data_IF_524862670208
#
_entry.id   IF_524862670208
#
_cell.length_a   1.000
_cell.length_b   1.000
_cell.length_c   1.000
_cell.angle_alpha   90.00
_cell.angle_beta   90.00
_cell.angle_gamma   90.00
#
_symmetry.space_group_name_H-M   'P 1'
#
loop_
_entity.id
_entity.type
_entity.pdbx_description
1 polymer ?
#
# COMPACT_ATOMS: atom_id res chain seq x y z
N UNK A 1 -44.08 -43.30 35.79
CA UNK A 1 -44.78 -42.10 36.65
C UNK A 1 -43.08 -41.45 37.20
N UNK A 2 -43.07 -40.23 36.76
CA UNK A 2 -42.20 -39.68 37.40
C UNK A 2 -42.86 -37.80 37.80
N UNK A 3 -42.97 -37.75 38.99
CA UNK A 3 -43.18 -36.36 39.44
C UNK A 3 -41.61 -35.62 40.03
N UNK A 4 -41.11 -34.50 39.53
CA UNK A 4 -41.56 -32.97 39.05
C UNK A 4 -41.46 -32.73 40.79
N UNK A 5 -40.74 -31.66 40.50
CA UNK A 5 -40.30 -30.73 41.89
C UNK A 5 -39.99 -29.73 40.82
N UNK A 6 -40.17 -28.61 40.78
CA UNK A 6 -39.74 -26.81 40.38
C UNK A 6 -39.74 -26.27 41.56
N UNK A 7 -39.11 -25.66 41.97
CA UNK A 7 -39.31 -23.79 42.12
C UNK A 7 -38.20 -23.19 42.95
N UNK A 8 -37.67 -22.01 42.80
CA UNK A 8 -37.90 -20.87 42.78
C UNK A 8 -37.21 -19.55 43.57
N UNK A 9 -37.11 -18.65 42.86
CA UNK A 9 -36.42 -17.25 43.84
C UNK A 9 -35.64 -17.77 44.92
N UNK A 10 -34.44 -16.29 45.22
CA UNK A 10 -34.27 -15.05 45.25
C UNK A 10 -33.47 -14.28 45.57
N UNK A 11 -33.04 -13.07 44.44
CA UNK A 11 -33.15 -11.71 45.12
C UNK A 11 -31.17 -11.65 45.26
N UNK A 12 -30.68 -10.35 44.31
CA UNK A 12 -30.04 -9.01 44.91
C UNK A 12 -28.71 -9.18 45.79
N UNK A 13 -27.60 -8.06 45.56
CA UNK A 13 -27.38 -6.68 44.66
C UNK A 13 -26.03 -5.88 44.99
N UNK A 14 -25.72 -5.43 43.78
CA UNK A 14 -24.92 -4.37 43.56
C UNK A 14 -23.59 -4.51 43.65
N UNK A 15 -22.53 -4.23 42.69
CA UNK A 15 -21.51 -3.34 42.45
C UNK A 15 -21.40 -2.91 41.20
N UNK A 16 -21.11 -2.17 40.70
CA UNK A 16 -20.65 -0.83 40.93
C UNK A 16 -19.90 0.43 39.60
N UNK A 17 -20.04 0.99 39.14
CA UNK A 17 -19.59 1.29 37.59
C UNK A 17 -18.16 1.64 37.73
N UNK A 18 -17.29 1.65 36.28
CA UNK A 18 -15.62 1.97 36.44
C UNK A 18 -15.84 3.79 36.49
N UNK A 19 -14.60 3.78 36.67
CA UNK A 19 -14.26 5.50 36.40
C UNK A 19 -13.26 5.84 34.79
N UNK A 20 -13.77 6.98 33.94
CA UNK A 20 -13.13 7.17 33.00
C UNK A 20 -12.22 8.04 33.28
N UNK A 21 -11.77 8.84 31.98
CA UNK A 21 -10.51 9.75 31.68
C UNK A 21 -9.15 9.86 32.22
N UNK A 22 -8.09 10.01 31.16
CA UNK A 22 -8.03 11.14 30.61
C UNK A 22 -6.96 10.91 29.33
N UNK A 23 -7.09 11.69 28.34
CA UNK A 23 -6.46 11.93 27.44
C UNK A 23 -5.07 13.06 28.10
N UNK A 24 -3.30 13.33 27.34
CA UNK A 24 -3.02 14.05 27.56
C UNK A 24 -2.14 14.35 26.40
N UNK A 25 -2.44 15.08 25.36
CA UNK A 25 -1.73 16.05 24.66
C UNK A 25 -1.28 16.78 25.28
N UNK A 26 -0.14 17.90 25.18
CA UNK A 26 0.10 19.03 25.56
C UNK A 26 2.04 19.36 25.43
N UNK A 27 2.37 19.66 24.61
CA UNK A 27 4.34 20.51 24.36
C UNK A 27 4.31 21.60 25.52
N UNK A 28 5.45 21.93 25.27
CA UNK A 28 5.83 23.61 25.71
C UNK A 28 5.95 23.72 27.12
N UNK A 29 6.82 24.53 28.09
CA UNK A 29 8.16 24.88 27.96
C UNK A 29 8.42 26.14 28.59
N UNK A 30 9.74 26.05 28.98
CA UNK A 30 10.59 27.26 29.53
C UNK A 30 10.01 27.39 30.86
N UNK A 31 11.34 28.16 31.83
CA UNK A 31 12.87 27.92 32.26
C UNK A 31 12.94 28.70 33.30
N UNK A 32 14.19 28.38 33.91
CA UNK A 32 15.07 29.43 34.77
C UNK A 32 14.70 28.84 36.16
N UNK A 33 15.79 28.92 36.83
CA UNK A 33 17.04 29.38 37.59
C UNK A 33 18.43 28.89 37.95
N UNK A 34 19.26 29.02 37.23
CA UNK A 34 20.53 29.11 38.37
C UNK A 34 20.89 28.14 39.11
N UNK A 35 22.62 27.40 39.26
CA UNK A 35 23.66 27.98 38.66
C UNK A 35 24.91 27.34 38.93
N UNK A 36 25.99 27.12 38.50
CA UNK A 36 27.28 26.74 38.53
C UNK A 36 27.92 26.05 37.22
N UNK A 37 28.60 26.22 36.36
CA UNK A 37 30.30 25.52 36.03
C UNK A 37 30.61 24.12 35.93
N UNK A 38 30.96 23.95 34.95
CA UNK A 38 32.04 24.54 33.97
C UNK A 38 31.98 23.65 32.68
N UNK A 39 32.98 23.70 32.09
CA UNK A 39 33.52 23.49 30.64
C UNK A 39 32.84 23.54 29.43
N UNK A 40 32.73 24.54 28.26
CA UNK A 40 32.71 24.99 26.97
C UNK A 40 33.22 23.50 25.82
N UNK A 41 32.08 22.35 25.74
CA UNK A 41 32.71 21.71 24.22
C UNK A 41 32.15 22.86 23.35
N UNK A 42 33.09 23.13 22.23
CA UNK A 42 32.35 23.53 20.89
C UNK A 42 32.30 22.59 20.20
N UNK A 43 30.80 22.08 19.80
CA UNK A 43 30.69 20.79 18.80
C UNK A 43 30.81 21.82 17.57
N UNK A 44 31.63 21.65 17.09
CA UNK A 44 31.93 22.40 15.51
C UNK A 44 31.11 20.95 14.67
N UNK A 45 29.55 20.80 14.37
CA UNK A 45 29.06 20.50 13.27
C UNK A 45 29.47 20.38 12.01
N UNK A 46 29.75 19.54 11.17
CA UNK A 46 29.83 19.51 9.83
C UNK A 46 29.08 19.37 9.70
N UNK A 47 28.73 20.40 8.41
CA UNK A 47 27.71 20.55 7.33
C UNK A 47 27.21 19.37 7.01
N UNK A 48 26.11 18.62 7.06
CA UNK A 48 25.47 17.50 6.13
C UNK A 48 25.79 17.81 4.67
N UNK A 49 26.24 16.35 4.34
CA UNK A 49 26.15 16.95 2.90
C UNK A 49 25.05 16.74 1.96
N UNK A 50 24.24 17.74 1.10
CA UNK A 50 23.07 17.84 1.33
C UNK A 50 23.55 17.07 -0.17
N UNK A 51 22.50 16.36 -1.43
CA UNK A 51 22.77 15.58 -2.37
C UNK A 51 22.78 17.08 -3.20
N UNK A 52 23.48 17.33 -4.12
CA UNK A 52 23.74 18.09 -5.20
C UNK A 52 22.44 18.39 -5.71
N UNK A 53 22.51 19.86 -5.99
CA UNK A 53 21.45 20.18 -7.07
C UNK A 53 21.93 20.48 -7.95
N UNK A 54 21.46 20.02 -9.21
CA UNK A 54 22.19 21.00 -10.69
C UNK A 54 21.77 22.25 -10.41
N UNK A 55 22.62 23.46 -10.73
CA UNK A 55 22.58 24.31 -11.47
C UNK A 55 21.23 24.44 -12.19
N UNK A 56 20.13 25.30 -12.37
CA UNK A 56 18.62 25.25 -13.63
C UNK A 56 20.10 26.45 -14.36
N UNK A 57 20.00 25.54 -15.19
CA UNK A 57 20.46 26.32 -16.62
C UNK A 57 19.75 26.91 -17.18
N UNK A 58 19.71 28.27 -17.61
CA UNK A 58 18.43 28.97 -18.96
C UNK A 58 18.44 28.31 -19.70
N UNK A 59 16.87 28.27 -19.91
CA UNK A 59 16.48 27.57 -21.17
C UNK A 59 16.50 28.65 -22.37
N UNK A 60 17.50 28.47 -23.03
CA UNK A 60 17.79 29.41 -24.14
C UNK A 60 16.91 28.86 -25.47
N UNK A 61 16.52 29.68 -25.92
CA UNK A 61 15.43 29.42 -27.41
C UNK A 61 16.29 28.55 -28.16
N UNK A 62 15.97 27.43 -28.59
CA UNK A 62 15.91 27.04 -29.67
C UNK A 62 14.43 26.82 -31.15
N UNK A 63 14.31 27.77 -31.85
CA UNK A 63 13.34 28.00 -32.68
C UNK A 63 13.59 26.34 -33.10
N UNK A 64 12.58 25.43 -33.86
CA UNK A 64 12.37 24.74 -34.57
C UNK A 64 11.16 24.75 -35.50
N UNK A 65 11.45 25.32 -36.58
CA UNK A 65 10.13 25.23 -37.07
C UNK A 65 9.14 23.60 -37.72
N UNK A 66 8.41 23.51 -37.25
CA UNK A 66 7.31 22.57 -37.80
C UNK A 66 6.02 22.90 -38.35
N UNK A 67 6.45 22.85 -39.61
CA UNK A 67 5.56 22.58 -40.89
C UNK A 67 3.89 22.50 -40.20
N UNK A 68 2.61 22.96 -40.61
CA UNK A 68 1.95 22.65 -40.04
C UNK A 68 1.34 21.33 -41.26
N UNK A 69 0.64 20.40 -40.18
CA UNK A 69 -0.23 19.42 -40.68
C UNK A 69 -1.15 19.58 -39.43
N UNK A 70 -2.47 19.72 -40.38
CA UNK A 70 -3.87 19.51 -39.31
C UNK A 70 -4.14 17.84 -39.27
N UNK A 71 -3.98 18.12 -38.16
CA UNK A 71 -4.78 16.78 -37.50
C UNK A 71 -6.37 17.18 -36.81
N UNK A 72 -6.98 16.21 -37.60
CA UNK A 72 -8.55 16.61 -36.93
C UNK A 72 -8.86 16.49 -35.50
N UNK A 73 -9.27 17.13 -35.10
CA UNK A 73 -9.80 17.62 -33.32
C UNK A 73 -10.21 16.19 -32.91
N UNK A 74 -9.53 15.70 -32.12
CA UNK A 74 -9.76 14.79 -31.22
C UNK A 74 -10.80 15.68 -29.84
N UNK A 75 -12.06 15.12 -29.54
CA UNK A 75 -12.40 15.87 -28.63
C UNK A 75 -12.10 14.95 -27.29
N UNK A 76 -11.31 15.91 -26.68
CA UNK A 76 -11.29 14.96 -25.59
C UNK A 76 -12.59 15.58 -24.52
N UNK A 77 -13.34 14.71 -24.23
CA UNK A 77 -14.32 15.22 -23.34
C UNK A 77 -13.84 15.00 -21.67
N UNK A 78 -13.77 16.00 -20.91
CA UNK A 78 -12.96 15.98 -19.56
C UNK A 78 -14.26 15.23 -18.85
N UNK A 79 -14.08 13.91 -18.97
CA UNK A 79 -14.92 13.19 -17.72
C UNK A 79 -14.24 13.34 -16.18
N UNK A 80 -14.79 14.80 -15.15
CA UNK A 80 -15.12 14.50 -14.18
C UNK A 80 -14.30 16.40 -13.62
N UNK A 81 -15.62 16.67 -13.26
CA UNK A 81 -16.21 17.84 -12.41
C UNK A 81 -17.56 17.72 -11.91
N UNK A 82 -17.22 18.11 -10.04
CA UNK A 82 -18.48 17.36 -9.53
C UNK A 82 -19.39 18.57 -10.02
N UNK A 83 -20.31 18.54 -10.29
CA UNK A 83 -21.46 19.90 -10.36
C UNK A 83 -22.87 18.81 -9.85
N UNK A 84 -23.08 19.65 -8.74
CA UNK A 84 -24.29 19.37 -8.11
C UNK A 84 -25.65 19.50 -8.90
N UNK A 85 -26.18 19.29 -10.04
CA UNK A 85 -27.20 19.94 -10.86
C UNK A 85 -28.32 18.60 -10.92
N UNK A 86 -29.12 18.95 -10.72
CA UNK A 86 -30.85 18.36 -11.28
C UNK A 86 -30.99 16.80 -12.19
N UNK A 87 -31.29 16.63 -11.45
CA UNK A 87 -31.98 15.06 -11.85
C UNK A 87 -33.16 15.03 -12.79
N UNK A 88 -32.83 15.59 -13.51
CA UNK A 88 -34.10 16.04 -14.42
C UNK A 88 -34.43 16.46 -15.27
N UNK A 89 -32.75 16.04 -16.26
CA UNK A 89 -32.41 16.87 -17.82
C UNK A 89 -31.76 15.49 -19.01
N UNK A 90 -32.62 14.37 -18.77
CA UNK A 90 -31.98 13.66 -19.83
C UNK A 90 -33.41 12.37 -19.30
N UNK A 91 -34.62 12.80 -20.53
CA UNK A 91 -35.37 11.60 -20.59
C UNK A 91 -36.42 11.87 -21.95
N UNK A 92 -36.17 10.76 -22.57
CA UNK A 92 -37.61 10.37 -23.73
C UNK A 92 -38.08 9.38 -22.92
N UNK A 93 -39.40 9.38 -22.68
CA UNK A 93 -40.40 8.71 -22.46
C UNK A 93 -40.93 7.83 -23.60
N UNK A 94 -40.27 6.84 -23.64
CA UNK A 94 -41.03 5.88 -24.87
C UNK A 94 -42.39 5.03 -24.67
N UNK A 95 -43.43 6.04 -24.90
CA UNK A 95 -44.62 5.18 -25.14
C UNK A 95 -44.35 3.78 -25.92
N UNK A 96 -45.00 2.76 -25.28
CA UNK A 96 -45.49 1.82 -26.26
C UNK A 96 -46.47 2.07 -27.22
N UNK A 97 -45.83 1.41 -28.48
CA UNK A 97 -46.74 1.64 -29.50
C UNK A 97 -46.69 0.01 -30.63
N UNK A 98 -47.42 -0.62 -30.67
CA UNK A 98 -46.94 -1.80 -31.94
C UNK A 98 -47.57 -0.82 -33.32
N UNK A 99 -46.79 -0.96 -34.10
CA UNK A 99 -47.31 -0.29 -35.17
C UNK A 99 -46.98 -1.78 -36.36
N UNK A 100 -48.51 -2.58 -36.94
CA UNK A 100 -48.30 -3.54 -37.57
C UNK A 100 -48.28 -3.19 -38.79
N UNK A 101 -47.34 -3.13 -40.25
CA UNK A 101 -47.10 -2.86 -41.46
C UNK A 101 -45.91 -2.68 -41.78
N UNK A 102 -44.73 -3.31 -42.17
CA UNK A 102 -43.46 -3.27 -43.28
C UNK A 102 -42.41 -1.83 -42.45
N UNK A 103 -42.82 -0.74 -42.33
CA UNK A 103 -41.73 -0.18 -41.57
C UNK A 103 -41.52 -0.43 -40.24
N UNK A 104 -42.31 -1.41 -39.45
CA UNK A 104 -42.19 -1.99 -37.90
C UNK A 104 -40.54 -2.57 -38.07
N UNK A 105 -40.50 -3.55 -39.16
CA UNK A 105 -38.54 -4.08 -39.47
C UNK A 105 -37.71 -3.38 -38.81
N UNK A 106 -37.43 -2.31 -39.42
CA UNK A 106 -36.12 -1.34 -39.66
C UNK A 106 -36.54 -0.91 -37.64
N UNK A 107 -37.12 -0.42 -37.49
CA UNK A 107 -37.79 0.66 -36.02
C UNK A 107 -37.59 -0.80 -35.16
N UNK A 108 -37.86 -1.94 -35.10
CA UNK A 108 -37.80 -2.65 -34.42
C UNK A 108 -36.22 -3.43 -34.45
N UNK A 109 -35.62 -3.58 -35.42
CA UNK A 109 -34.19 -3.49 -35.09
C UNK A 109 -32.94 -2.72 -34.90
N UNK A 110 -33.74 -1.36 -35.44
CA UNK A 110 -32.69 -0.61 -34.05
C UNK A 110 -33.33 -0.52 -32.95
N UNK A 111 -34.70 -0.79 -32.68
CA UNK A 111 -34.79 -0.92 -30.94
C UNK A 111 -33.97 -1.90 -30.07
N UNK A 112 -34.01 -3.57 -30.67
CA UNK A 112 -33.36 -4.47 -30.56
C UNK A 112 -31.88 -4.39 -30.42
N UNK A 113 -31.20 -3.42 -31.39
CA UNK A 113 -29.27 -3.09 -31.49
C UNK A 113 -29.95 -2.05 -29.90
N UNK A 114 -30.15 -1.14 -29.82
CA UNK A 114 -30.57 -0.30 -28.46
C UNK A 114 -30.26 -1.06 -27.43
N UNK A 115 -31.40 -1.94 -27.31
CA UNK A 115 -31.38 -2.72 -26.07
C UNK A 115 -30.31 -3.57 -26.00
N UNK A 116 -29.56 -4.31 -27.32
CA UNK A 116 -28.40 -5.20 -26.62
C UNK A 116 -27.19 -4.18 -26.26
N UNK A 117 -27.13 -3.17 -26.82
CA UNK A 117 -26.44 -1.98 -26.45
C UNK A 117 -26.25 -1.34 -24.92
N UNK A 118 -27.99 -1.31 -24.52
CA UNK A 118 -28.17 -0.64 -23.17
C UNK A 118 -27.71 -2.26 -22.13
N UNK A 119 -27.65 -3.35 -22.88
CA UNK A 119 -27.51 -4.38 -21.76
C UNK A 119 -25.99 -4.96 -21.53
N UNK A 120 -25.34 -4.20 -22.59
CA UNK A 120 -23.69 -4.64 -22.73
C UNK A 120 -22.93 -3.02 -22.06
N UNK A 121 -23.67 -1.70 -22.19
CA UNK A 121 -23.72 -0.80 -20.95
C UNK A 121 -23.62 -0.84 -19.75
N UNK A 122 -24.76 -1.48 -19.48
CA UNK A 122 -24.78 -2.15 -18.06
C UNK A 122 -23.55 -2.71 -17.39
N UNK A 123 -23.53 -4.11 -18.27
CA UNK A 123 -22.26 -4.82 -17.82
C UNK A 123 -21.02 -3.83 -17.00
N UNK A 124 -20.11 -3.14 -18.63
CA UNK A 124 -19.31 -2.37 -18.21
C UNK A 124 -19.38 -1.19 -16.82
N UNK A 125 -20.58 -0.59 -16.87
CA UNK A 125 -20.97 0.39 -15.62
C UNK A 125 -21.17 -0.48 -14.69
N UNK A 126 -21.61 -1.10 -14.22
CA UNK A 126 -21.39 -2.32 -12.99
C UNK A 126 -20.37 -2.53 -12.94
N UNK A 127 -19.63 -2.95 -13.49
CA UNK A 127 -18.21 -3.53 -12.83
C UNK A 127 -17.21 -2.12 -12.52
N UNK A 128 -17.04 -1.05 -13.09
CA UNK A 128 -16.64 -0.21 -13.13
C UNK A 128 -16.98 1.01 -12.16
N UNK A 129 -18.06 0.99 -11.80
CA UNK A 129 -19.07 1.79 -10.49
C UNK A 129 -19.98 1.00 -10.12
N UNK A 130 -19.85 -0.11 -9.80
CA UNK A 130 -21.14 -0.84 -8.49
C UNK A 130 -20.39 -1.36 -7.58
N UNK A 131 -19.37 -0.87 -7.18
CA UNK A 131 -18.32 -1.36 -6.13
C UNK A 131 -18.71 -1.73 -4.92
N UNK A 132 -19.49 -1.06 -4.60
CA UNK A 132 -20.67 -1.48 -3.22
C UNK A 132 -21.99 -1.76 -3.37
N UNK A 133 -22.77 -2.43 -3.00
CA UNK A 133 -24.15 -2.45 -2.70
C UNK A 133 -25.36 -1.49 -3.08
N UNK A 134 -24.71 -0.40 -3.14
CA UNK A 134 -25.75 0.89 -2.67
C UNK A 134 -25.76 1.37 -4.38
N UNK A 135 -24.43 1.60 -5.02
CA UNK A 135 -23.73 1.63 -6.15
C UNK A 135 -24.45 0.77 -7.00
N UNK A 136 -24.23 -0.22 -6.91
CA UNK A 136 -24.87 -1.78 -7.99
C UNK A 136 -26.22 -1.39 -7.55
N UNK A 137 -27.19 -1.58 -6.68
CA UNK A 137 -28.69 -0.83 -6.52
C UNK A 137 -28.92 0.13 -7.29
N UNK A 138 -28.02 1.17 -6.79
CA UNK A 138 -28.55 2.54 -7.96
C UNK A 138 -28.46 2.30 -9.66
N UNK A 139 -27.34 1.60 -10.01
CA UNK A 139 -27.02 1.48 -11.39
C UNK A 139 -28.35 0.46 -11.67
N UNK A 140 -28.73 -0.80 -10.81
CA UNK A 140 -29.86 -1.83 -11.25
C UNK A 140 -30.94 -1.05 -11.84
N UNK A 141 -31.54 -0.22 -10.86
CA UNK A 141 -32.55 1.09 -10.81
C UNK A 141 -32.62 1.50 -12.08
N UNK A 142 -31.81 2.35 -12.43
CA UNK A 142 -31.28 3.18 -13.42
C UNK A 142 -31.37 2.38 -14.96
N UNK A 143 -30.70 1.40 -14.93
CA UNK A 143 -30.87 0.89 -16.16
C UNK A 143 -32.14 -0.05 -16.06
N UNK A 144 -33.25 -0.48 -15.24
CA UNK A 144 -34.09 -1.17 -15.28
C UNK A 144 -35.06 0.09 -15.84
N UNK A 145 -35.30 1.57 -15.55
CA UNK A 145 -35.70 2.40 -15.97
C UNK A 145 -35.81 2.92 -17.53
N UNK A 146 -34.06 2.80 -18.36
CA UNK A 146 -33.61 2.63 -19.39
C UNK A 146 -33.98 1.42 -20.22
N UNK A 147 -33.97 0.62 -20.06
CA UNK A 147 -34.84 -0.34 -20.72
C UNK A 147 -36.58 -0.31 -20.92
N UNK A 148 -37.41 -0.13 -20.00
CA UNK A 148 -38.38 0.02 -19.97
C UNK A 148 -39.11 -0.85 -19.72
N UNK A 149 -40.49 -0.66 -20.17
CA UNK A 149 -41.60 -2.38 -20.02
C UNK A 149 -41.26 -3.54 -20.42
N UNK A 150 -40.83 -4.00 -19.92
CA UNK A 150 -40.39 -5.72 -20.51
C UNK A 150 -38.51 -5.46 -19.96
N UNK A 151 -38.10 -5.04 -19.11
CA UNK A 151 -37.15 -5.00 -18.65
C UNK A 151 -35.89 -6.56 -19.23
N UNK A 152 -35.33 -6.50 -19.95
CA UNK A 152 -34.69 -8.01 -20.10
C UNK A 152 -33.47 -8.25 -19.22
N UNK A 153 -34.01 -9.00 -17.68
CA UNK A 153 -33.58 -9.13 -16.67
C UNK A 153 -32.21 -10.22 -16.50
N UNK A 154 -32.72 -10.74 -17.85
CA UNK A 154 -31.68 -12.17 -17.86
C UNK A 154 -30.62 -11.31 -18.80
N UNK A 155 -30.59 -10.89 -19.88
CA UNK A 155 -29.78 -9.96 -20.84
C UNK A 155 -28.81 -9.28 -19.79
N UNK A 156 -29.36 -8.43 -18.47
CA UNK A 156 -28.82 -7.18 -17.40
C UNK A 156 -28.13 -8.33 -16.90
N UNK A 157 -28.35 -9.80 -16.29
CA UNK A 157 -27.58 -10.65 -15.62
C UNK A 157 -26.53 -11.33 -16.16
N UNK A 158 -26.66 -11.63 -17.26
CA UNK A 158 -25.38 -12.20 -18.39
C UNK A 158 -24.38 -11.33 -18.49
N UNK A 159 -25.00 -10.13 -18.58
CA UNK A 159 -23.57 -8.68 -18.89
C UNK A 159 -23.42 -8.55 -18.22
N UNK A 160 -23.94 -8.05 -16.65
CA UNK A 160 -23.31 -7.68 -15.63
C UNK A 160 -22.51 -9.14 -15.22
N UNK A 161 -23.20 -10.12 -15.17
CA UNK A 161 -22.10 -11.43 -15.00
C UNK A 161 -20.78 -11.50 -15.20
N UNK A 162 -20.86 -11.26 -16.86
CA UNK A 162 -19.52 -11.60 -17.86
C UNK A 162 -18.66 -9.97 -17.36
N UNK A 163 -19.14 -9.31 -17.10
CA UNK A 163 -18.18 -7.85 -16.99
C UNK A 163 -17.77 -8.44 -15.42
N UNK A 164 -18.25 -8.72 -14.56
CA UNK A 164 -17.72 -9.30 -12.98
C UNK A 164 -16.65 -9.86 -13.34
N UNK A 165 -16.69 -11.11 -14.48
CA UNK A 165 -15.80 -12.05 -14.39
C UNK A 165 -14.93 -11.97 -14.99
N UNK A 166 -14.95 -10.82 -16.04
CA UNK A 166 -13.56 -10.24 -16.11
C UNK A 166 -12.84 -9.45 -15.70
N UNK A 167 -13.27 -8.17 -15.17
CA UNK A 167 -12.89 -7.48 -14.39
C UNK A 167 -12.34 -7.23 -13.11
N UNK A 168 -12.51 -7.95 -12.26
CA UNK A 168 -13.14 -8.14 -10.87
C UNK A 168 -12.01 -9.79 -10.28
N UNK A 169 -10.81 -9.16 -9.77
CA UNK A 169 -10.44 -10.46 -9.22
C UNK A 169 -11.06 -11.72 -8.43
N UNK A 170 -10.79 -12.95 -8.61
CA UNK A 170 -11.49 -14.37 -8.00
C UNK A 170 -11.15 -14.25 -6.56
N UNK A 171 -12.22 -14.00 -6.02
CA UNK A 171 -12.56 -13.51 -4.14
C UNK A 171 -13.67 -13.86 -3.87
N UNK A 172 -14.16 -13.32 -2.11
CA UNK A 172 -15.25 -13.20 -1.92
C UNK A 172 -16.24 -12.08 -2.53
N UNK A 173 -14.98 -10.79 -2.06
CA UNK A 173 -15.89 -9.70 -2.99
C UNK A 173 -17.01 -10.26 -4.12
N UNK A 174 -16.20 -10.79 -5.40
CA UNK A 174 -17.29 -11.36 -6.28
C UNK A 174 -18.00 -12.36 -6.20
N UNK A 175 -18.29 -13.24 -5.65
CA UNK A 175 -19.62 -13.92 -5.12
C UNK A 175 -20.13 -13.25 -4.11
N UNK A 176 -20.03 -12.13 -3.94
CA UNK A 176 -21.13 -11.09 -2.81
C UNK A 176 -21.91 -10.20 -4.13
N UNK A 177 -20.44 -9.73 -4.99
CA UNK A 177 -21.32 -8.86 -5.93
C UNK A 177 -22.05 -9.73 -7.44
N UNK A 178 -21.69 -11.00 -7.71
CA UNK A 178 -22.31 -11.56 -8.28
C UNK A 178 -24.19 -11.94 -7.68
N UNK A 179 -24.08 -12.61 -6.40
CA UNK A 179 -25.36 -12.62 -5.42
C UNK A 179 -26.23 -11.59 -5.06
N UNK A 180 -25.74 -10.23 -5.23
CA UNK A 180 -26.16 -9.09 -5.12
C UNK A 180 -26.55 -8.95 -6.61
N UNK A 181 -26.05 -9.16 -7.54
CA UNK A 181 -26.23 -8.32 -8.75
C UNK A 181 -27.99 -9.43 -8.92
N UNK A 182 -27.58 -10.85 -8.92
CA UNK A 182 -28.90 -11.71 -9.08
C UNK A 182 -30.04 -11.39 -8.11
N UNK A 183 -30.12 -10.80 -6.94
CA UNK A 183 -30.74 -10.21 -5.83
C UNK A 183 -31.90 -9.48 -6.41
N UNK A 184 -30.78 -8.23 -7.13
CA UNK A 184 -31.17 -6.78 -7.29
C UNK A 184 -31.63 -7.41 -8.63
N UNK A 185 -31.68 -8.02 -9.42
CA UNK A 185 -32.11 -8.09 -11.21
C UNK A 185 -33.61 -9.07 -10.70
N UNK A 186 -34.02 -9.55 -9.32
CA UNK A 186 -34.64 -10.96 -9.34
C UNK A 186 -34.76 -12.06 -9.96
N UNK A 187 -33.41 -12.48 -10.63
CA UNK A 187 -33.34 -13.78 -10.98
C UNK A 187 -33.49 -15.08 -10.41
N UNK A 188 -34.24 -15.51 -10.87
CA UNK A 188 -34.46 -16.96 -10.26
C UNK A 188 -33.19 -17.78 -10.37
N UNK A 189 -32.74 -18.88 -9.74
CA UNK A 189 -31.65 -19.55 -10.18
C UNK A 189 -32.11 -20.35 -11.62
N UNK A 190 -32.69 -21.06 -11.42
CA UNK A 190 -32.82 -21.30 -12.75
C UNK A 190 -33.00 -20.90 -14.28
N UNK A 191 -33.47 -19.56 -13.52
CA UNK A 191 -32.99 -18.72 -15.07
C UNK A 191 -31.77 -18.33 -14.80
N UNK A 192 -30.85 -18.03 -13.62
CA UNK A 192 -29.04 -17.57 -14.10
C UNK A 192 -28.29 -18.73 -13.96
N UNK A 193 -28.93 -20.09 -14.05
CA UNK A 193 -27.74 -21.36 -14.79
C UNK A 193 -28.00 -21.37 -15.60
N UNK A 194 -29.25 -20.96 -16.75
CA UNK A 194 -29.66 -20.71 -18.00
C UNK A 194 -28.33 -20.03 -18.65
N UNK A 195 -28.40 -18.70 -17.81
CA UNK A 195 -27.64 -17.67 -18.43
C UNK A 195 -26.20 -18.05 -18.38
N UNK A 196 -25.87 -18.54 -17.07
CA UNK A 196 -24.33 -18.86 -17.21
C UNK A 196 -24.08 -20.18 -17.88
N UNK A 197 -24.55 -21.09 -18.27
CA UNK A 197 -24.78 -22.17 -19.04
C UNK A 197 -24.26 -21.36 -20.40
N UNK A 198 -25.08 -20.20 -21.10
CA UNK A 198 -24.90 -19.67 -22.13
C UNK A 198 -23.71 -18.64 -22.29
N UNK A 199 -23.38 -18.26 -21.20
CA UNK A 199 -21.90 -17.47 -21.08
C UNK A 199 -20.64 -18.78 -21.31
N UNK A 200 -20.40 -19.70 -20.66
CA UNK A 200 -20.18 -20.61 -20.75
C UNK A 200 -19.35 -21.38 -22.35
N UNK A 201 -20.91 -21.58 -22.59
CA UNK A 201 -20.91 -22.46 -24.02
C UNK A 201 -20.86 -20.97 -25.15
N UNK A 202 -20.60 -19.46 -24.48
CA UNK A 202 -20.39 -18.41 -25.92
C UNK A 202 -19.01 -17.99 -25.59
N UNK A 203 -19.21 -16.77 -24.65
CA UNK A 203 -18.00 -15.84 -24.22
C UNK A 203 -17.07 -16.35 -23.79
N UNK A 204 -17.15 -17.44 -23.34
CA UNK A 204 -16.07 -17.80 -22.21
C UNK A 204 -15.60 -19.11 -22.56
N UNK A 205 -16.25 -20.16 -24.03
CA UNK A 205 -15.94 -21.15 -24.69
C UNK A 205 -14.53 -21.95 -24.84
N UNK A 206 -13.69 -20.36 -25.46
CA UNK A 206 -12.65 -20.25 -25.86
C UNK A 206 -11.31 -19.93 -24.53
N UNK A 207 -11.65 -19.27 -23.24
CA UNK A 207 -10.59 -18.89 -22.53
C UNK A 207 -11.44 -19.99 -21.01
N UNK A 208 -10.43 -21.46 -20.70
CA UNK A 208 -10.63 -21.99 -19.78
C UNK A 208 -10.34 -21.12 -18.33
N UNK A 209 -9.28 -20.38 -18.14
CA UNK A 209 -9.27 -19.43 -16.84
C UNK A 209 -10.42 -18.78 -16.93
N UNK A 210 -11.20 -18.05 -17.66
CA UNK A 210 -12.74 -17.19 -17.32
C UNK A 210 -13.49 -18.23 -17.06
N UNK A 211 -13.79 -19.68 -17.99
CA UNK A 211 -14.37 -20.13 -17.43
C UNK A 211 -14.60 -21.09 -16.01
N UNK A 212 -13.19 -21.46 -15.68
CA UNK A 212 -13.05 -22.11 -14.43
C UNK A 212 -13.15 -21.06 -13.32
N UNK A 213 -12.87 -19.94 -13.51
CA UNK A 213 -13.52 -18.74 -12.33
C UNK A 213 -15.29 -18.72 -12.42
N UNK A 214 -16.20 -18.87 -13.55
CA UNK A 214 -17.30 -19.08 -13.91
C UNK A 214 -17.80 -19.94 -13.09
N UNK A 215 -17.21 -21.32 -13.14
CA UNK A 215 -17.76 -21.85 -12.10
C UNK A 215 -17.53 -22.08 -11.30
N UNK A 216 -16.26 -21.32 -10.45
CA UNK A 216 -15.86 -20.92 -9.27
C UNK A 216 -17.21 -20.16 -8.51
N UNK A 217 -17.74 -19.02 -8.92
CA UNK A 217 -18.67 -18.34 -8.77
C UNK A 217 -20.42 -18.95 -8.91
N UNK A 218 -20.17 -19.24 -9.59
CA UNK A 218 -21.89 -19.64 -9.81
C UNK A 218 -21.62 -20.78 -9.08
N UNK A 219 -21.35 -21.80 -9.11
CA UNK A 219 -21.32 -23.12 -8.29
C UNK A 219 -21.66 -22.64 -6.17
N UNK A 220 -21.29 -21.34 -6.20
CA UNK A 220 -21.02 -20.98 -4.88
C UNK A 220 -22.48 -20.06 -4.57
N UNK A 221 -22.90 -19.32 -5.87
CA UNK A 221 -23.86 -18.77 -5.58
C UNK A 221 -25.46 -19.09 -5.84
N UNK A 222 -24.96 -20.48 -6.43
CA UNK A 222 -26.25 -21.41 -6.75
C UNK A 222 -26.94 -22.69 -6.24
N UNK A 223 -25.69 -22.96 -5.58
CA UNK A 223 -25.73 -24.72 -5.15
C UNK A 223 -26.89 -24.96 -3.64
N UNK A 224 -27.35 -23.29 -3.02
CA UNK A 224 -27.77 -23.64 -2.01
C UNK A 224 -29.59 -23.62 -2.59
N UNK A 225 -29.80 -23.17 -3.81
CA UNK A 225 -31.10 -22.97 -4.34
C UNK A 225 -31.63 -24.42 -5.67
N UNK A 226 -30.62 -25.85 -5.30
CA UNK A 226 -31.37 -26.69 -5.46
C UNK A 226 -30.54 -26.81 -7.13
N UNK A 227 -30.41 -25.49 -7.93
CA UNK A 227 -29.95 -25.19 -9.40
C UNK A 227 -28.55 -25.82 -10.03
N UNK A 228 -27.72 -26.12 -8.77
CA UNK A 228 -26.47 -26.31 -9.00
C UNK A 228 -25.95 -27.71 -10.19
N UNK A 229 -26.86 -28.52 -9.76
CA UNK A 229 -27.28 -29.91 -10.93
C UNK A 229 -27.27 -29.44 -12.49
N UNK A 230 -27.87 -27.83 -12.55
CA UNK A 230 -28.25 -27.35 -13.93
C UNK A 230 -27.25 -27.25 -14.36
N UNK A 231 -25.81 -26.88 -13.52
CA UNK A 231 -24.60 -26.36 -14.34
C UNK A 231 -24.45 -27.06 -15.33
N UNK A 232 -23.47 -26.99 -16.78
CA UNK A 232 -22.84 -27.69 -17.67
C UNK A 232 -21.67 -27.47 -17.62
N UNK A 233 -21.06 -26.14 -16.69
CA UNK A 233 -19.42 -25.82 -16.83
C UNK A 233 -18.25 -26.52 -16.99
N UNK A 234 -18.57 -27.31 -16.24
CA UNK A 234 -17.62 -28.26 -15.95
C UNK A 234 -17.41 -29.29 -17.37
N UNK A 235 -18.34 -29.64 -17.42
CA UNK A 235 -17.91 -30.38 -19.19
C UNK A 235 -17.33 -29.72 -20.13
N UNK A 236 -17.31 -28.48 -19.98
CA UNK A 236 -16.92 -27.31 -21.38
C UNK A 236 -15.38 -27.16 -21.26
N UNK A 237 -14.92 -27.59 -20.24
CA UNK A 237 -13.37 -27.76 -19.72
C UNK A 237 -12.62 -29.09 -20.06
N UNK A 238 -11.46 -28.88 -20.81
CA UNK A 238 -10.89 -29.78 -21.70
C UNK A 238 -9.78 -30.59 -20.82
N UNK A 239 -10.78 -30.60 -19.59
CA UNK A 239 -9.73 -31.24 -17.96
C UNK A 239 -10.83 -32.09 -17.59
N UNK A 240 -10.44 -33.59 -17.01
CA UNK A 240 -11.00 -34.65 -15.75
C UNK A 240 -11.74 -33.80 -14.62
N UNK A 241 -12.82 -33.95 -14.67
CA UNK A 241 -13.70 -33.84 -13.54
C UNK A 241 -13.30 -33.87 -11.86
N UNK A 242 -12.46 -34.54 -11.77
CA UNK A 242 -11.45 -35.01 -10.61
C UNK A 242 -10.01 -33.70 -10.38
N UNK A 243 -9.35 -33.28 -11.94
CA UNK A 243 -8.60 -31.99 -12.09
C UNK A 243 -9.78 -30.68 -11.80
N UNK A 244 -10.83 -30.67 -12.30
CA UNK A 244 -11.60 -29.59 -12.09
C UNK A 244 -11.83 -29.72 -10.68
N UNK A 245 -12.41 -30.24 -9.85
CA UNK A 245 -12.44 -30.33 -8.77
C UNK A 245 -11.11 -30.03 -7.81
N UNK A 246 -10.57 -30.42 -8.10
CA UNK A 246 -8.56 -29.90 -7.02
C UNK A 246 -8.26 -28.47 -7.45
N UNK A 247 -8.44 -27.93 -8.93
CA UNK A 247 -8.22 -26.41 -9.35
C UNK A 247 -9.33 -25.26 -8.21
N UNK A 248 -10.62 -26.24 -8.82
CA UNK A 248 -11.69 -25.30 -7.29
C UNK A 248 -11.45 -25.19 -5.65
N UNK A 249 -11.03 -26.38 -5.73
CA UNK A 249 -10.54 -26.63 -3.54
C UNK A 249 -9.12 -25.74 -3.79
N UNK A 250 -8.09 -26.20 -4.44
CA UNK A 250 -6.91 -25.08 -4.76
C UNK A 250 -7.49 -23.84 -4.53
N UNK A 251 -8.34 -23.34 -5.51
CA UNK A 251 -8.26 -22.02 -5.56
C UNK A 251 -9.56 -21.17 -4.34
N UNK A 252 -10.30 -22.32 -4.06
CA UNK A 252 -10.96 -21.78 -2.43
C UNK A 252 -10.27 -21.36 -0.99
N UNK A 253 -9.07 -22.94 -1.26
CA UNK A 253 -8.15 -22.85 -0.41
C UNK A 253 -7.00 -21.22 -0.49
N UNK A 254 -6.56 -20.74 -1.45
CA UNK A 254 -5.82 -19.74 -1.29
C UNK A 254 -6.51 -18.52 -1.08
N UNK A 255 -7.82 -18.20 -1.88
CA UNK A 255 -8.56 -17.28 -1.56
C UNK A 255 -8.98 -17.22 -0.44
N UNK A 256 -9.19 -18.54 0.83
CA UNK A 256 -9.52 -18.46 2.45
C UNK A 256 -8.18 -17.60 3.09
N UNK A 257 -6.92 -18.36 2.51
CA UNK A 257 -5.76 -18.28 3.08
C UNK A 257 -5.45 -16.49 2.69
N UNK A 258 -5.88 -15.63 1.83
CA UNK A 258 -5.73 -14.67 2.23
C UNK A 258 -6.98 -13.38 3.28
N UNK A 259 -8.43 -14.07 3.14
CA UNK A 259 -9.21 -13.76 4.16
C UNK A 259 -8.56 -14.09 5.87
N UNK A 260 -7.77 -15.09 6.06
CA UNK A 260 -7.48 -16.04 7.34
C UNK A 260 -6.14 -14.79 7.26
N UNK A 261 -4.76 -13.87 6.42
CA UNK A 261 -3.83 -13.11 6.63
C UNK A 261 -4.60 -11.82 6.87
N UNK A 262 -5.59 -11.40 6.54
CA UNK A 262 -6.16 -10.34 6.80
C UNK A 262 -6.62 -10.19 7.87
N UNK A 263 -7.34 -11.38 8.28
CA UNK A 263 -8.16 -11.30 9.69
C UNK A 263 -7.10 -11.54 10.82
N UNK A 264 -5.81 -12.16 10.36
CA UNK A 264 -4.78 -12.00 11.66
C UNK A 264 -4.03 -10.62 12.11
N UNK A 265 -4.30 -10.07 10.83
CA UNK A 265 -3.53 -8.45 10.78
C UNK A 265 -4.27 -7.75 11.64
N UNK A 266 -5.51 -7.84 11.61
CA UNK A 266 -6.58 -6.98 12.13
C UNK A 266 -7.03 -7.67 13.77
N UNK A 267 -6.70 -8.80 13.92
CA UNK A 267 -7.28 -9.65 15.51
C UNK A 267 -8.31 -9.81 15.14
N UNK A 268 -9.33 -10.26 14.19
CA UNK A 268 -10.22 -10.16 14.17
C UNK A 268 -11.53 -11.62 14.21
N UNK A 269 -10.02 -12.76 14.34
CA UNK A 269 -10.77 -14.07 14.48
C UNK A 269 -10.98 -14.94 13.08
N UNK A 270 -11.12 -15.86 13.49
CA UNK A 270 -11.46 -16.80 12.25
C UNK A 270 -12.57 -16.44 11.33
N UNK A 271 -12.47 -16.30 9.78
CA UNK A 271 -13.41 -15.37 9.02
C UNK A 271 -14.43 -16.42 8.49
N UNK A 272 -15.48 -16.91 9.58
CA UNK A 272 -16.32 -17.79 8.95
C UNK A 272 -17.31 -17.26 8.03
N UNK A 273 -17.70 -16.34 7.39
CA UNK A 273 -18.34 -15.81 6.86
C UNK A 273 -17.78 -15.81 5.48
N UNK A 274 -16.34 -15.86 5.08
CA UNK A 274 -15.40 -15.86 4.26
C UNK A 274 -15.50 -17.42 4.01
N UNK A 275 -15.72 -18.41 4.57
CA UNK A 275 -15.37 -19.67 4.74
C UNK A 275 -16.86 -20.57 4.35
N UNK A 276 -18.11 -19.92 4.64
CA UNK A 276 -18.83 -20.23 4.25
C UNK A 276 -19.20 -20.13 2.76
N UNK A 277 -18.79 -18.55 2.19
CA UNK A 277 -18.89 -18.16 0.72
C UNK A 277 -18.65 -19.27 0.32
N UNK A 278 -17.15 -19.63 0.47
CA UNK A 278 -15.91 -20.53 0.03
C UNK A 278 -16.27 -21.85 -0.18
N UNK A 279 -17.47 -22.34 0.59
CA UNK A 279 -18.03 -23.60 1.13
C UNK A 279 -16.72 -24.48 1.72
N UNK A 280 -16.15 -23.74 2.49
CA UNK A 280 -14.93 -24.52 3.70
C UNK A 280 -15.51 -24.80 4.44
N UNK A 281 -14.91 -25.72 5.47
CA UNK A 281 -15.56 -26.16 6.69
C UNK A 281 -15.09 -25.05 7.72
N UNK A 282 -15.89 -24.97 8.57
CA UNK A 282 -15.72 -23.96 9.81
C UNK A 282 -14.03 -24.41 10.49
N UNK A 283 -13.92 -26.01 10.37
CA UNK A 283 -12.72 -26.72 11.13
C UNK A 283 -11.68 -26.28 10.27
N UNK A 284 -11.63 -25.99 8.96
CA UNK A 284 -10.56 -26.17 8.07
C UNK A 284 -9.96 -24.38 8.21
N UNK A 285 -11.24 -24.02 8.31
CA UNK A 285 -10.40 -22.54 8.38
C UNK A 285 -9.99 -21.78 9.59
N UNK A 286 -10.63 -22.34 10.73
CA UNK A 286 -10.03 -22.47 11.62
C UNK A 286 -8.43 -23.13 11.84
N UNK A 287 -8.15 -23.97 11.37
CA UNK A 287 -7.23 -24.60 11.48
C UNK A 287 -6.02 -23.61 10.81
N UNK A 288 -6.61 -23.29 9.53
CA UNK A 288 -5.54 -22.36 8.71
C UNK A 288 -5.71 -20.75 9.83
N UNK A 289 -6.33 -20.37 10.10
CA UNK A 289 -6.00 -19.26 10.93
C UNK A 289 -5.01 -19.58 12.53
N UNK A 290 -4.90 -20.79 13.13
CA UNK A 290 -4.11 -21.47 13.73
C UNK A 290 -2.64 -21.72 13.43
N UNK A 291 -2.85 -22.31 12.59
CA UNK A 291 -1.35 -22.20 11.49
C UNK A 291 -0.87 -21.08 11.35
N UNK A 292 -1.73 -19.63 11.00
CA UNK A 292 -0.98 -18.35 10.50
C UNK A 292 -0.77 -17.74 12.00
N UNK A 293 -1.17 -17.76 12.61
CA UNK A 293 -1.14 -17.23 14.19
C UNK A 293 0.01 -17.54 14.94
N UNK A 294 0.18 -18.80 14.64
CA UNK A 294 1.34 -19.72 15.18
C UNK A 294 2.84 -19.23 14.30
N UNK A 295 2.38 -19.60 12.89
CA UNK A 295 3.89 -18.99 11.97
C UNK A 295 4.04 -17.44 12.59
N UNK A 296 3.31 -16.08 12.42
CA UNK A 296 3.97 -15.00 13.07
C UNK A 296 4.27 -14.95 14.50
N UNK A 297 3.86 -15.61 15.28
CA UNK A 297 4.33 -15.54 16.81
C UNK A 297 5.60 -15.87 16.57
N UNK A 298 5.38 -16.90 15.56
CA UNK A 298 7.38 -17.66 15.51
C UNK A 298 8.00 -16.79 14.39
N UNK A 299 7.41 -15.88 14.08
CA UNK A 299 8.41 -15.34 12.89
C UNK A 299 8.84 -13.84 13.84
N UNK A 300 7.73 -13.51 14.51
CA UNK A 300 8.12 -12.50 15.63
C UNK A 300 9.27 -12.66 16.86
N UNK A 301 9.52 -14.32 16.99
CA UNK A 301 10.05 -14.42 18.35
C UNK A 301 11.72 -14.44 17.59
N UNK A 302 11.74 -14.97 16.49
CA UNK A 302 12.88 -15.13 15.53
C UNK A 302 13.61 -13.73 15.22
N UNK A 303 12.18 -12.55 14.97
CA UNK A 303 12.90 -11.43 14.63
C UNK A 303 13.47 -10.40 15.62
N UNK A 304 12.54 -10.96 17.12
CA UNK A 304 13.38 -10.34 18.24
C UNK A 304 15.14 -11.21 18.57
N UNK A 305 14.90 -11.87 18.42
CA UNK A 305 16.39 -12.50 18.94
C UNK A 305 17.43 -12.16 17.51
N UNK A 306 16.47 -12.06 16.27
CA UNK A 306 17.75 -11.72 15.59
C UNK A 306 18.15 -9.84 15.82
N UNK A 307 17.15 -9.15 16.08
CA UNK A 307 17.38 -7.79 16.51
C UNK A 307 18.10 -7.58 18.08
N UNK A 308 17.75 -8.99 19.16
CA UNK A 308 18.84 -8.72 20.11
C UNK A 308 20.09 -8.98 20.13
N UNK A 309 20.53 -10.11 18.96
CA UNK A 309 21.77 -10.37 17.91
C UNK A 309 22.51 -9.10 17.37
N UNK A 310 22.00 -8.39 16.30
CA UNK A 310 22.40 -7.31 16.00
C UNK A 310 22.73 -6.06 17.06
N UNK A 311 21.95 -5.87 18.08
CA UNK A 311 22.19 -4.87 18.83
C UNK A 311 23.51 -5.24 19.75
N UNK A 312 23.69 -6.68 20.36
CA UNK A 312 24.51 -6.90 20.83
C UNK A 312 26.19 -6.96 19.91
N UNK A 313 25.71 -7.17 18.50
CA UNK A 313 26.85 -6.82 17.63
C UNK A 313 27.63 -5.35 17.65
N UNK A 314 26.24 -4.72 17.50
CA UNK A 314 26.55 -2.81 17.31
C UNK A 314 26.95 -2.73 18.75
N UNK A 315 26.27 -3.05 19.90
CA UNK A 315 27.17 -2.82 20.88
C UNK A 315 28.96 -3.00 21.24
N UNK A 316 29.35 -4.52 20.77
CA UNK A 316 30.44 -5.04 20.61
C UNK A 316 31.26 -4.20 19.83
N UNK A 317 31.01 -3.64 18.67
CA UNK A 317 31.58 -2.45 17.40
C UNK A 317 31.41 -1.51 18.32
N UNK A 318 30.55 -0.56 18.99
CA UNK A 318 30.86 0.54 19.63
C UNK A 318 31.77 0.31 21.08
N UNK A 319 31.77 -0.58 21.74
CA UNK A 319 32.53 -0.65 22.77
C UNK A 319 33.97 -0.47 22.26
N UNK A 320 34.50 -1.62 21.02
CA UNK A 320 35.98 -1.20 20.35
C UNK A 320 36.13 0.07 19.94
N UNK A 321 35.14 0.58 19.03
CA UNK A 321 35.74 1.73 19.00
C UNK A 321 35.91 3.04 19.72
N UNK A 322 35.16 2.65 21.08
CA UNK A 322 35.30 3.67 22.00
C UNK A 322 36.78 3.19 22.30
N UNK A 323 37.02 1.66 23.09
CA UNK A 323 38.57 1.37 23.01
C UNK A 323 39.73 1.77 22.40
N UNK A 324 39.63 1.96 21.11
CA UNK A 324 40.61 2.26 20.60
C UNK A 324 40.73 4.27 20.28
N UNK A 325 39.43 4.97 20.53
CA UNK A 325 39.55 6.00 21.23
C UNK A 325 40.22 6.49 21.97
N UNK A 326 39.89 5.52 23.32
CA UNK A 326 40.60 5.73 24.35
C UNK A 326 41.89 5.70 24.46
N UNK A 327 42.23 4.39 23.48
CA UNK A 327 43.87 4.01 23.36
C UNK A 327 44.78 4.86 22.82
N UNK A 328 44.49 5.73 21.48
CA UNK A 328 45.20 7.11 20.99
C UNK A 328 44.94 8.00 21.52
N UNK A 329 43.39 8.70 22.69
CA UNK A 329 43.88 9.64 23.53
C UNK A 329 45.18 9.32 24.67
N UNK A 330 45.43 8.37 25.12
CA UNK A 330 46.79 7.81 25.81
C UNK A 330 47.55 7.88 25.27
N UNK A 331 47.68 7.74 24.18
CA UNK A 331 48.90 7.62 23.55
C UNK A 331 49.49 8.80 23.31
N UNK A 332 48.58 9.80 22.59
CA UNK A 332 48.67 11.38 22.30
C UNK A 332 49.44 11.74 23.74
N UNK A 333 48.27 11.96 25.08
CA UNK A 333 48.89 12.24 26.26
C UNK A 333 50.17 11.97 26.77
N UNK A 334 51.51 10.50 26.51
CA UNK A 334 52.19 10.38 26.65
C UNK A 334 53.02 10.88 25.81
N UNK A 335 52.73 11.38 24.51
CA UNK A 335 53.99 11.75 23.27
C UNK A 335 53.80 13.71 24.01
N UNK A 336 52.51 14.44 24.50
CA UNK A 336 53.04 15.69 25.10
C UNK A 336 53.77 15.54 26.37
N UNK A 337 53.93 14.39 27.06
CA UNK A 337 54.39 14.35 28.59
C UNK A 337 55.77 14.36 27.93
N UNK A 338 56.37 13.44 27.25
CA UNK A 338 57.88 13.36 26.49
C UNK A 338 58.39 15.04 25.77
N UNK A 339 57.32 15.45 24.86
CA UNK A 339 57.78 16.79 24.55
C UNK A 339 58.16 17.74 25.54
N UNK A 340 57.35 17.59 26.36
CA UNK A 340 57.38 18.60 28.16
C UNK A 340 58.85 18.25 28.65
N UNK A 341 59.32 17.12 28.56
CA UNK A 341 60.68 16.49 29.49
C UNK A 341 61.65 17.23 28.62
N UNK A 342 61.54 17.05 27.05
CA UNK A 342 62.58 17.74 26.74
C UNK A 342 62.14 18.96 25.95
N UNK A 343 61.33 20.01 26.10
CA UNK A 343 61.39 21.37 26.47
C UNK A 343 61.96 22.16 27.62
N UNK A 344 62.17 21.45 28.70
CA UNK A 344 63.15 22.17 29.94
C UNK A 344 64.33 22.10 29.76
N UNK A 345 65.11 21.15 28.55
CA UNK A 345 66.84 20.69 28.52
C UNK A 345 66.73 22.11 26.78
N UNK A 346 65.65 23.38 26.69
CA UNK A 346 66.37 23.60 25.25
C UNK A 346 66.43 25.31 26.23
N UNK A 347 66.98 25.57 27.41
CA UNK A 347 66.79 26.81 27.69
C UNK A 347 67.97 27.36 26.93
N UNK A 348 67.63 28.46 26.37
CA UNK A 348 68.68 29.39 25.06
C UNK A 348 69.06 29.54 24.28
N UNK A 349 68.44 29.81 23.17
CA UNK A 349 69.45 30.32 21.78
C UNK A 349 69.01 31.87 22.07
N UNK A 350 69.82 32.73 21.81
CA UNK A 350 69.53 33.90 21.77
C UNK A 350 69.42 34.23 20.23
N UNK A 351 68.77 35.11 20.35
CA UNK A 351 68.25 35.76 19.03
C UNK A 351 69.08 36.94 18.93
N UNK A 352 69.14 37.33 17.66
CA UNK A 352 69.71 38.70 17.80
C UNK A 352 69.52 39.60 16.37
N UNK A 353 68.48 41.20 16.17
CA UNK A 353 68.47 41.51 14.99
C UNK A 353 69.29 43.04 14.82
N UNK A 354 69.69 42.87 13.53
CA UNK A 354 70.34 44.38 13.18
C UNK A 354 69.39 45.44 12.91
N UNK A 355 69.55 46.03 13.82
CA UNK A 355 68.85 47.51 14.26
C UNK A 355 69.10 48.36 12.50
N UNK A 356 70.21 48.14 11.86
CA UNK A 356 69.76 48.80 10.21
C UNK A 356 68.40 48.46 9.44
N UNK A 357 68.33 46.98 9.46
CA UNK A 357 67.37 46.44 7.90
C UNK A 357 66.53 45.39 9.05
N UNK A 358 66.53 45.20 10.26
CA UNK A 358 65.97 44.37 10.95
C UNK A 358 66.21 42.67 10.33
N UNK A 359 67.34 42.24 9.99
CA UNK A 359 67.77 41.26 9.62
C UNK A 359 67.97 40.55 11.10
N UNK A 360 67.22 39.52 10.90
CA UNK A 360 67.16 38.85 12.35
C UNK A 360 68.51 37.27 12.18
N UNK A 361 69.33 36.91 13.10
CA UNK A 361 70.29 36.13 13.52
C UNK A 361 70.37 35.33 14.69
N UNK A 362 70.50 33.59 14.15
CA UNK A 362 70.51 32.84 15.42
C UNK A 362 71.80 32.43 15.55
N UNK A 363 72.86 32.73 15.89
CA UNK A 363 73.88 32.44 16.21
C UNK A 363 73.39 30.56 17.12
N UNK A 364 74.49 29.96 16.59
CA UNK A 364 74.63 28.44 17.58
C UNK A 364 75.50 29.32 18.63
N UNK A 365 74.79 27.97 19.50
CA UNK A 365 75.29 28.26 21.38
C UNK A 365 76.57 28.70 21.30
N UNK A 366 77.65 29.15 21.69
CA UNK A 366 79.25 29.04 21.64
C UNK A 366 79.81 29.57 20.53
N UNK A 367 79.20 30.14 19.46
CA UNK A 367 79.65 31.21 18.32
C UNK A 367 79.66 31.92 18.12
N UNK A 368 78.56 32.88 19.51
CA UNK A 368 78.39 34.38 19.42
C UNK A 368 79.69 35.38 18.96
N UNK A 369 80.84 35.24 19.57
CA UNK A 369 81.91 35.77 19.36
C UNK A 369 82.51 35.70 17.75
N UNK A 370 82.20 35.07 16.97
CA UNK A 370 82.52 35.16 15.69
C UNK A 370 81.91 36.18 14.46
N UNK A 371 80.29 36.57 14.92
CA UNK A 371 79.31 37.10 14.46
C UNK A 371 79.27 38.69 15.12
N UNK A 372 80.21 38.88 16.48
CA UNK A 372 79.70 39.91 17.08
C UNK A 372 81.78 40.81 17.30
N UNK A 373 82.40 40.06 16.29
CA UNK A 373 83.90 41.17 16.23
C UNK A 373 83.53 42.74 15.38
N UNK A 374 84.28 43.71 15.74
CA UNK A 374 84.70 45.08 15.03
C UNK A 374 84.19 44.84 13.86
N UNK A 375 84.93 43.65 12.83
CA UNK A 375 84.81 43.69 11.50
C UNK A 375 83.71 42.91 11.37
N UNK A 376 82.97 42.09 11.71
CA UNK A 376 81.21 41.85 11.62
C UNK A 376 80.14 42.45 10.67
N UNK A 377 80.00 42.68 9.54
CA UNK A 377 78.89 43.22 8.29
C UNK A 377 77.55 42.20 8.58
N UNK A 378 76.80 42.87 8.60
CA UNK A 378 75.26 42.25 8.69
C UNK A 378 74.81 41.97 6.97
N UNK A 379 74.85 40.45 7.12
CA UNK A 379 75.08 39.97 5.14
C UNK A 379 74.00 40.46 4.38
N UNK A 380 73.11 41.21 4.82
CA UNK A 380 71.88 41.85 4.46
C UNK A 380 72.36 43.36 4.15
N UNK A 381 72.38 43.88 4.56
CA UNK A 381 72.59 45.11 4.42
C UNK A 381 74.09 45.93 4.42
N UNK A 382 75.31 45.32 4.84
CA UNK A 382 76.81 45.53 5.12
C UNK A 382 76.81 46.17 6.28
N UNK A 383 75.91 46.59 7.30
CA UNK A 383 76.08 47.48 8.44
C UNK A 383 77.05 47.06 9.35
N UNK A 384 77.32 47.44 9.66
CA UNK A 384 78.38 46.48 11.39
C UNK A 384 79.18 47.42 12.10
#
# INVERSE_FOLDING_TARGET
MRHGAADASDAMTTRGAPPPAAATTAASAAASTAAGDDAQVTLVVAPAIAPRQRPRESQAHYNHNHVHMEQPAQRSVDVMAPRREGIWAVLPYVAAAAVVGFGGWVTQKKVRARHAQLVADFGATLSAYGASDRAAADIVSDYKGKVGPGVDRRGLYRSGLAALITDVPAGVTLIRRVTALQTLLGVKDAAAAAEVNALGGGKFAAQPSLLGKLIFVSERVLADGGSAGSLRLRAMLPYSEEVVETLQRDMASRILATEVDAAADRDAGVPAEAAALLRMSPADAATMYDATVARRAAAATAAAEAAAAAAAEAAEATAAVRAVAEADAAAAASTAAADAETAEAAEKAHVYECNACGYTLYPAKGREFKFFSDSFKCPMCGAG
#
